data_IF_005736819994
#
_entry.id   IF_005736819994
#
_cell.length_a   1.000
_cell.length_b   1.000
_cell.length_c   1.000
_cell.angle_alpha   90.00
_cell.angle_beta   90.00
_cell.angle_gamma   90.00
#
_symmetry.space_group_name_H-M   'P 1'
#
loop_
_entity.id
_entity.type
_entity.pdbx_description
1 polymer ?
#
# COMPACT_ATOMS: atom_id res chain seq x y z
N UNK A 1 15.94 19.35 -6.94
CA UNK A 1 14.72 19.88 -5.83
C UNK A 1 14.07 18.27 -5.03
N UNK A 2 14.21 18.89 -3.66
CA UNK A 2 13.94 17.60 -2.96
C UNK A 2 12.54 17.11 -3.14
N UNK A 3 11.79 18.07 -3.17
CA UNK A 3 10.31 17.73 -3.54
C UNK A 3 10.01 16.67 -4.80
N UNK A 4 10.99 16.76 -5.60
CA UNK A 4 10.95 15.65 -6.86
C UNK A 4 11.54 14.65 -6.57
N UNK A 5 12.26 14.45 -5.18
CA UNK A 5 12.62 12.82 -5.32
C UNK A 5 11.77 12.51 -4.63
N UNK A 6 10.96 12.63 -3.68
CA UNK A 6 9.79 12.22 -3.06
C UNK A 6 8.46 11.89 -3.82
N UNK A 7 8.44 12.42 -4.83
CA UNK A 7 7.36 12.31 -5.77
C UNK A 7 8.03 10.66 -6.57
N UNK A 8 9.57 10.81 -7.31
CA UNK A 8 9.75 9.45 -7.47
C UNK A 8 9.85 8.23 -6.53
N UNK A 9 9.97 8.56 -5.77
CA UNK A 9 9.87 7.96 -4.35
C UNK A 9 8.45 6.69 -4.42
N UNK A 10 7.78 8.21 -4.11
CA UNK A 10 5.90 8.01 -3.94
C UNK A 10 5.75 6.68 -4.97
N UNK A 11 6.19 7.69 -6.19
CA UNK A 11 5.70 6.54 -7.22
C UNK A 11 6.06 5.15 -7.35
N UNK A 12 7.73 4.76 -7.41
CA UNK A 12 8.10 3.90 -6.81
C UNK A 12 7.70 2.47 -5.98
N UNK A 13 7.52 2.98 -4.44
CA UNK A 13 6.84 2.66 -3.52
C UNK A 13 5.35 1.96 -3.95
N UNK A 14 4.57 2.38 -4.59
CA UNK A 14 3.28 2.35 -4.77
C UNK A 14 3.19 1.30 -5.75
N UNK A 15 4.08 1.51 -7.02
CA UNK A 15 4.00 0.62 -7.92
C UNK A 15 4.83 -0.65 -7.20
N UNK A 16 5.55 -1.13 -6.66
CA UNK A 16 5.90 -1.81 -5.62
C UNK A 16 5.15 -2.34 -4.84
N UNK A 17 4.10 -1.76 -4.35
CA UNK A 17 3.08 -2.43 -3.00
C UNK A 17 1.81 -2.57 -3.89
N UNK A 18 1.65 -2.39 -5.22
CA UNK A 18 0.30 -2.49 -5.34
C UNK A 18 0.64 -4.35 -6.96
N UNK A 19 2.18 -4.42 -6.64
CA UNK A 19 2.43 -5.60 -7.13
C UNK A 19 2.61 -6.83 -6.08
N UNK A 20 3.13 -6.36 -5.18
CA UNK A 20 2.98 -7.53 -3.69
C UNK A 20 1.60 -7.80 -3.41
N UNK A 21 0.62 -6.44 -3.16
CA UNK A 21 -0.54 -7.26 -2.55
C UNK A 21 -1.41 -7.23 -3.70
N UNK A 22 -1.68 -7.38 -5.03
CA UNK A 22 -2.35 -7.25 -6.24
C UNK A 22 -2.09 -8.16 -6.99
N UNK A 23 -0.85 -8.50 -7.20
CA UNK A 23 -0.41 -9.69 -7.96
C UNK A 23 0.56 -11.33 -7.27
N UNK A 24 0.74 -10.80 -6.54
CA UNK A 24 1.98 -11.41 -5.80
C UNK A 24 1.09 -11.67 -4.55
N UNK A 25 -0.17 -11.44 -3.78
CA UNK A 25 -0.69 -11.89 -2.85
C UNK A 25 -0.46 -11.39 -1.41
N UNK A 26 0.96 -10.95 -1.50
CA UNK A 26 1.91 -10.80 0.16
C UNK A 26 1.21 -9.59 0.60
N UNK A 27 -0.27 -10.11 1.52
CA UNK A 27 -1.02 -9.40 1.73
C UNK A 27 -0.06 -8.62 3.27
N UNK A 28 -0.55 -7.17 3.28
CA UNK A 28 0.26 -6.11 4.46
C UNK A 28 0.98 -5.47 3.54
N UNK A 29 1.53 -5.42 3.04
CA UNK A 29 2.98 -4.48 1.95
C UNK A 29 2.30 -2.83 1.85
N UNK A 30 2.97 -2.18 2.68
CA UNK A 30 2.93 -0.50 2.30
C UNK A 30 3.51 0.06 2.01
N UNK A 31 3.49 1.30 1.59
CA UNK A 31 4.67 2.12 0.97
C UNK A 31 4.77 2.89 1.74
N UNK A 32 6.75 3.14 2.00
CA UNK A 32 6.97 3.82 2.97
C UNK A 32 7.83 5.15 1.94
N UNK A 33 7.52 6.29 2.12
CA UNK A 33 8.10 7.53 1.63
C UNK A 33 8.74 8.13 2.31
N UNK A 34 10.17 8.29 2.61
CA UNK A 34 10.88 9.34 3.51
C UNK A 34 10.52 10.98 3.17
N UNK A 35 10.42 11.61 4.17
CA UNK A 35 9.94 13.17 3.50
C UNK A 35 8.91 13.47 3.27
N UNK A 36 7.78 12.53 3.07
CA UNK A 36 6.86 12.93 2.23
C UNK A 36 6.05 13.91 3.79
N UNK A 37 5.45 14.87 2.68
CA UNK A 37 4.93 15.76 4.16
C UNK A 37 3.56 16.62 2.92
N UNK A 38 2.60 16.98 3.65
CA UNK A 38 1.32 18.00 3.25
C UNK A 38 0.88 17.17 2.46
N UNK A 39 0.42 17.32 0.94
CA UNK A 39 -0.34 16.58 0.52
C UNK A 39 0.45 14.80 0.56
N UNK A 40 1.56 15.28 0.24
CA UNK A 40 2.28 13.83 -0.44
C UNK A 40 1.83 12.92 0.75
N UNK A 41 2.08 13.35 2.25
CA UNK A 41 1.83 12.21 2.95
C UNK A 41 0.57 12.04 3.31
N UNK A 42 -0.52 12.57 2.70
CA UNK A 42 -1.88 12.45 2.62
C UNK A 42 -2.41 11.18 1.24
N UNK A 43 -1.91 11.44 0.12
CA UNK A 43 -1.47 10.54 -0.57
C UNK A 43 -1.03 9.12 -0.20
N UNK A 44 0.00 9.05 0.74
CA UNK A 44 0.61 7.92 1.21
C UNK A 44 -0.10 7.33 1.96
N UNK A 45 -0.75 7.56 2.70
CA UNK A 45 -1.64 7.64 3.50
C UNK A 45 -2.85 7.34 3.18
N UNK A 46 -3.54 7.61 2.23
CA UNK A 46 -4.61 7.11 1.90
C UNK A 46 -4.30 5.57 1.03
N UNK A 47 -3.43 5.56 0.20
CA UNK A 47 -3.03 4.94 -0.58
C UNK A 47 -2.87 3.24 0.56
N UNK A 48 -1.90 3.43 1.63
CA UNK A 48 -1.74 2.76 2.67
C UNK A 48 -3.04 2.20 3.22
N UNK A 49 -4.13 3.09 3.49
CA UNK A 49 -5.51 2.88 3.63
C UNK A 49 -6.01 1.92 2.62
N UNK A 50 -5.82 1.48 2.11
CA UNK A 50 -6.62 0.98 0.54
C UNK A 50 -5.75 -0.56 0.81
N UNK A 51 -4.73 -0.65 0.75
CA UNK A 51 -3.90 -1.55 0.98
C UNK A 51 -4.13 -2.51 2.43
N UNK A 52 -4.31 -2.62 3.53
CA UNK A 52 -4.56 -2.42 4.73
C UNK A 52 -6.39 -3.24 4.76
N UNK A 53 -7.47 -2.13 4.56
CA UNK A 53 -8.71 -2.67 3.62
C UNK A 53 -8.27 -3.68 2.89
N UNK A 54 -8.06 -3.80 2.08
CA UNK A 54 -7.74 -5.34 1.19
C UNK A 54 -7.13 -6.21 1.74
N UNK A 55 -5.80 -6.39 2.48
CA UNK A 55 -5.18 -7.21 3.06
C UNK A 55 -6.80 -7.80 4.15
N UNK A 56 -7.14 -7.02 5.01
CA UNK A 56 -8.26 -7.19 5.58
C UNK A 56 -9.69 -8.24 5.21
N UNK A 57 -9.69 -7.53 4.22
CA UNK A 57 -11.15 -8.17 3.23
C UNK A 57 -10.32 -10.06 2.85
N UNK A 58 -9.18 -10.03 2.26
CA UNK A 58 -9.08 -11.66 1.72
C UNK A 58 -8.77 -12.58 2.89
N UNK A 59 -8.04 -11.87 3.86
CA UNK A 59 -8.19 -12.56 4.94
C UNK A 59 -9.25 -13.34 5.66
N UNK A 60 -10.40 -12.09 5.84
CA UNK A 60 -11.46 -12.46 6.16
C UNK A 60 -12.34 -12.98 5.65
N UNK A 61 -11.91 -13.46 3.85
CA UNK A 61 -12.27 -14.46 2.71
C UNK A 61 -11.72 -16.21 2.90
N UNK A 62 -10.41 -15.71 3.67
CA UNK A 62 -9.42 -17.25 3.45
C UNK A 62 -10.25 -17.79 4.58
N UNK A 63 -10.77 -17.07 6.10
CA UNK A 63 -11.48 -17.45 7.35
C UNK A 63 -12.39 -18.37 7.12
N UNK A 64 -13.56 -17.10 6.38
CA UNK A 64 -14.88 -18.15 5.63
C UNK A 64 -14.93 -19.11 5.10
N UNK A 65 -13.76 -19.31 3.93
CA UNK A 65 -14.02 -20.52 3.17
C UNK A 65 -13.18 -21.99 4.42
N UNK A 66 -12.49 -21.70 5.18
CA UNK A 66 -11.72 -22.91 5.88
C UNK A 66 -12.40 -23.11 7.28
N UNK A 67 -13.69 -22.20 7.26
CA UNK A 67 -14.77 -22.39 8.25
C UNK A 67 -16.17 -23.61 7.92
N UNK A 68 -16.35 -24.07 6.55
CA UNK A 68 -17.39 -24.88 5.86
C UNK A 68 -16.78 -26.25 5.60
#
# INVERSE_FOLDING_TARGET
NQMTQTLRTFADEVTRVAREVGFDGQLGGQANVPGAAGTWKDLTDSVNTVFRNLTTQVRDIATVTTAV
#
